data_IF_923589221134
#
_entry.id   IF_923589221134
#
_cell.length_a   1.000
_cell.length_b   1.000
_cell.length_c   1.000
_cell.angle_alpha   90.00
_cell.angle_beta   90.00
_cell.angle_gamma   90.00
#
_symmetry.space_group_name_H-M   'P 1'
#
loop_
_entity.id
_entity.type
_entity.pdbx_description
1 polymer ?
#
# COMPACT_ATOMS: atom_id res chain seq x y z
N UNK A 1 15.12 -12.83 28.19
CA UNK A 1 14.19 -14.03 27.92
C UNK A 1 13.12 -13.56 28.21
N UNK A 2 12.16 -14.08 26.63
CA UNK A 2 10.86 -14.03 26.58
C UNK A 2 9.90 -14.69 27.66
N UNK A 3 9.58 -14.24 28.47
CA UNK A 3 8.87 -14.25 29.42
C UNK A 3 6.87 -15.10 29.48
N UNK A 4 6.80 -15.24 28.06
CA UNK A 4 5.63 -15.71 27.79
C UNK A 4 5.90 -17.53 26.67
N UNK A 5 6.84 -18.26 27.23
CA UNK A 5 6.96 -19.25 26.47
C UNK A 5 5.97 -20.29 27.37
N UNK A 6 5.07 -20.94 26.60
CA UNK A 6 4.38 -22.50 26.78
C UNK A 6 5.01 -23.47 26.18
N UNK A 7 4.67 -24.63 26.91
CA UNK A 7 4.78 -25.83 26.57
C UNK A 7 4.04 -27.17 26.19
N UNK A 8 3.97 -27.27 25.40
CA UNK A 8 3.16 -28.09 25.20
C UNK A 8 3.18 -29.05 24.78
N UNK A 9 3.26 -30.83 24.97
CA UNK A 9 3.63 -32.32 24.51
C UNK A 9 2.95 -32.28 23.47
N UNK A 10 2.01 -31.71 22.42
CA UNK A 10 1.32 -32.53 21.58
C UNK A 10 1.25 -31.21 20.55
N UNK A 11 1.25 -31.20 19.02
CA UNK A 11 0.62 -30.34 18.45
C UNK A 11 -1.14 -30.14 18.37
N UNK A 12 -1.69 -31.04 18.64
CA UNK A 12 -3.45 -31.01 18.72
C UNK A 12 -3.17 -30.13 20.16
N UNK A 13 -2.83 -30.44 21.68
CA UNK A 13 -2.55 -29.68 23.02
C UNK A 13 -2.71 -28.29 21.89
N UNK A 14 -1.28 -27.87 21.95
CA UNK A 14 -1.34 -26.44 21.18
C UNK A 14 -2.62 -25.84 20.56
N UNK A 15 -2.51 -26.27 19.38
CA UNK A 15 -3.98 -26.33 18.57
C UNK A 15 -5.03 -26.11 19.08
N UNK A 16 -5.45 -26.46 19.96
CA UNK A 16 -6.86 -26.64 20.88
C UNK A 16 -6.62 -25.26 22.41
N UNK A 17 -5.33 -25.25 22.12
CA UNK A 17 -4.85 -24.36 23.31
C UNK A 17 -4.99 -22.37 22.48
N UNK A 18 -4.78 -22.32 21.27
CA UNK A 18 -4.71 -21.09 20.76
C UNK A 18 -5.87 -20.47 20.90
N UNK A 19 -7.44 -20.85 21.03
CA UNK A 19 -8.38 -19.27 21.01
C UNK A 19 -7.92 -18.84 22.57
N UNK A 20 -7.18 -19.64 23.45
CA UNK A 20 -7.49 -19.32 24.81
C UNK A 20 -5.90 -18.42 25.39
N UNK A 21 -5.09 -18.58 24.00
CA UNK A 21 -3.62 -18.13 24.58
C UNK A 21 -3.48 -16.40 23.95
N UNK A 22 -3.70 -15.31 25.72
CA UNK A 22 -3.32 -14.10 25.19
C UNK A 22 -1.86 -14.23 24.96
N UNK A 23 -1.43 -14.37 23.72
CA UNK A 23 -0.09 -13.71 23.08
C UNK A 23 1.21 -14.39 23.63
N UNK A 24 1.35 -15.75 24.04
CA UNK A 24 2.85 -15.97 23.87
C UNK A 24 3.47 -16.01 22.38
N UNK A 25 4.54 -14.62 22.05
CA UNK A 25 5.09 -15.30 20.88
C UNK A 25 6.18 -16.37 20.11
N UNK A 26 5.67 -17.29 21.19
CA UNK A 26 6.59 -18.12 21.19
C UNK A 26 6.02 -19.27 21.84
N UNK A 27 5.98 -20.89 21.37
CA UNK A 27 5.76 -21.90 21.52
C UNK A 27 6.46 -23.03 21.49
N UNK A 28 6.52 -23.60 22.15
CA UNK A 28 6.85 -25.57 21.92
C UNK A 28 6.34 -25.93 22.10
N UNK A 29 6.51 -26.96 20.98
CA UNK A 29 5.98 -28.36 20.57
C UNK A 29 6.80 -29.59 20.98
N UNK A 30 6.66 -30.70 21.72
CA UNK A 30 7.61 -31.60 21.93
C UNK A 30 6.98 -33.03 20.85
N UNK A 31 7.17 -33.41 20.04
CA UNK A 31 7.06 -34.99 19.66
C UNK A 31 8.38 -35.83 20.18
N UNK A 32 7.87 -36.67 20.45
CA UNK A 32 9.43 -37.23 20.97
C UNK A 32 10.41 -36.75 22.00
N UNK A 33 11.62 -36.76 21.61
CA UNK A 33 12.62 -36.25 22.34
C UNK A 33 13.00 -35.00 22.04
N UNK A 34 12.25 -34.37 20.81
CA UNK A 34 12.68 -33.47 19.38
C UNK A 34 11.58 -32.07 20.27
N UNK A 35 12.53 -31.45 20.20
CA UNK A 35 11.47 -29.35 20.57
C UNK A 35 11.68 -29.25 19.22
N UNK A 36 9.97 -28.44 19.13
CA UNK A 36 10.17 -27.89 17.98
C UNK A 36 9.58 -26.69 18.36
N UNK A 37 10.37 -25.65 17.55
CA UNK A 37 9.79 -24.49 17.56
C UNK A 37 8.80 -23.84 16.75
N UNK A 38 7.54 -23.41 17.34
CA UNK A 38 6.56 -22.67 16.76
C UNK A 38 6.35 -21.12 16.66
N UNK A 39 6.79 -20.20 16.23
CA UNK A 39 6.79 -19.09 15.88
C UNK A 39 5.59 -18.68 15.34
N UNK A 40 4.31 -18.39 16.53
CA UNK A 40 3.24 -17.52 16.04
C UNK A 40 2.99 -16.51 15.71
N UNK A 41 3.00 -15.81 14.06
CA UNK A 41 3.14 -14.80 13.91
C UNK A 41 1.40 -14.21 14.05
N UNK A 42 1.10 -13.18 15.10
CA UNK A 42 -0.09 -12.84 15.41
C UNK A 42 -1.07 -12.55 13.84
N UNK A 43 -2.24 -13.42 13.93
CA UNK A 43 -3.13 -13.40 12.75
C UNK A 43 -3.42 -12.05 13.05
N UNK A 44 -2.74 -10.98 12.16
CA UNK A 44 -3.29 -9.99 11.46
C UNK A 44 -5.37 -9.80 11.13
N UNK A 45 -5.99 -8.76 11.93
CA UNK A 45 -7.20 -8.77 11.17
C UNK A 45 -7.34 -8.08 9.71
N UNK A 46 -7.04 -8.53 8.68
CA UNK A 46 -7.22 -8.14 7.53
C UNK A 46 -8.14 -6.67 7.45
N UNK A 47 -9.27 -7.38 7.99
CA UNK A 47 -10.99 -7.16 7.36
C UNK A 47 -11.07 -5.28 8.42
N UNK A 48 -10.02 -4.50 8.98
CA UNK A 48 -9.57 -3.26 9.19
C UNK A 48 -8.69 -2.69 9.08
N UNK A 49 -8.06 -2.99 7.66
CA UNK A 49 -7.26 -2.73 6.93
C UNK A 49 -7.59 -1.74 5.88
N UNK A 50 -8.46 -1.03 6.73
CA UNK A 50 -8.60 0.14 5.67
C UNK A 50 -7.54 0.77 5.13
N UNK A 51 -7.80 1.88 3.72
CA UNK A 51 -6.65 2.98 3.76
C UNK A 51 -6.65 3.87 4.81
N UNK A 52 -6.01 3.95 5.62
CA UNK A 52 -5.59 5.13 6.44
C UNK A 52 -4.63 5.63 6.59
N UNK A 53 -5.26 7.24 6.82
CA UNK A 53 -3.98 8.22 7.02
C UNK A 53 -3.84 8.50 8.70
N UNK A 54 -2.44 8.25 8.63
CA UNK A 54 -2.10 9.02 10.43
C UNK A 54 -1.24 10.33 10.12
N UNK A 55 -2.09 11.28 10.47
CA UNK A 55 -2.04 12.67 10.42
C UNK A 55 -0.64 12.76 11.67
N UNK A 56 0.70 13.61 11.27
CA UNK A 56 1.72 13.86 11.57
C UNK A 56 1.65 15.28 12.07
N UNK A 57 0.65 16.25 11.79
CA UNK A 57 0.66 17.46 12.06
C UNK A 57 -1.04 17.77 11.95
N UNK A 58 -1.51 18.93 12.78
CA UNK A 58 -2.82 19.29 12.74
C UNK A 58 -3.11 19.36 11.29
N UNK A 59 -4.63 19.56 10.60
CA UNK A 59 -4.89 19.75 9.39
C UNK A 59 -6.05 19.38 8.99
N UNK A 60 -6.49 19.33 7.51
CA UNK A 60 -7.67 18.95 6.98
C UNK A 60 -7.67 17.45 6.08
N UNK A 61 -7.77 16.35 5.76
CA UNK A 61 -7.66 15.51 5.11
C UNK A 61 -8.91 15.81 3.74
N UNK A 62 -8.46 16.15 2.84
CA UNK A 62 -9.72 16.28 1.38
C UNK A 62 -9.75 15.28 0.76
N UNK A 63 -11.02 14.91 0.16
CA UNK A 63 -10.67 14.26 -0.99
C UNK A 63 -11.85 14.98 -2.31
N UNK A 64 -11.06 14.86 -3.51
CA UNK A 64 -12.05 15.24 -4.57
C UNK A 64 -12.14 14.28 -5.34
N UNK A 65 -13.44 13.78 -5.55
CA UNK A 65 -13.68 12.50 -6.24
C UNK A 65 -14.28 13.20 -7.49
N UNK A 66 -13.80 12.01 -8.46
CA UNK A 66 -14.35 11.96 -10.22
C UNK A 66 -15.43 11.50 -10.10
N UNK A 67 -16.54 12.15 -11.24
CA UNK A 67 -17.65 11.57 -11.02
C UNK A 67 -18.42 11.61 -10.13
N UNK A 68 -19.62 11.24 -10.31
CA UNK A 68 -20.69 10.68 -8.82
C UNK A 68 -20.32 9.71 -8.02
N UNK A 69 -18.48 9.54 -7.65
CA UNK A 69 -17.85 8.52 -6.50
C UNK A 69 -18.15 9.19 -5.17
N UNK A 70 -18.79 8.49 -3.88
CA UNK A 70 -19.10 8.67 -2.88
C UNK A 70 -17.86 8.39 -2.37
N UNK A 71 -16.93 8.61 -0.63
CA UNK A 71 -16.58 8.22 -0.08
C UNK A 71 -17.32 8.35 1.57
N UNK A 72 -16.56 7.30 2.37
CA UNK A 72 -16.97 7.38 4.06
C UNK A 72 -15.29 7.41 4.55
N UNK A 73 -15.52 7.93 5.88
CA UNK A 73 -14.38 8.01 6.80
C UNK A 73 -14.77 7.19 8.18
N UNK A 74 -13.69 6.90 8.95
CA UNK A 74 -14.23 6.93 10.07
C UNK A 74 -12.86 7.35 10.64
N UNK A 75 -13.06 8.27 11.80
CA UNK A 75 -12.10 8.31 13.02
C UNK A 75 -11.75 7.64 14.18
N UNK A 76 -12.81 6.38 14.69
CA UNK A 76 -13.02 6.00 15.77
C UNK A 76 -12.39 4.18 14.93
N UNK A 77 -11.78 4.18 14.91
CA UNK A 77 -11.50 2.86 14.27
C UNK A 77 -12.47 2.19 13.57
N UNK A 78 -13.10 2.36 12.63
CA UNK A 78 -14.01 1.50 11.77
C UNK A 78 -15.21 1.46 12.69
N UNK A 79 -15.72 2.19 13.86
CA UNK A 79 -16.85 1.54 14.26
C UNK A 79 -18.10 2.44 14.07
N UNK A 80 -17.39 3.68 13.59
CA UNK A 80 -18.51 4.66 12.89
C UNK A 80 -18.35 4.87 11.60
N UNK A 81 -18.92 5.47 10.67
CA UNK A 81 -18.66 5.63 9.34
C UNK A 81 -19.69 6.86 9.29
N UNK A 82 -18.66 8.27 8.70
CA UNK A 82 -19.67 9.52 8.16
C UNK A 82 -19.48 9.51 6.71
N UNK A 83 -20.29 9.59 5.71
CA UNK A 83 -20.00 10.02 4.16
C UNK A 83 -19.18 11.33 4.65
N UNK A 84 -18.78 11.83 3.88
CA UNK A 84 -17.89 13.22 3.16
C UNK A 84 -17.09 12.91 2.94
N UNK A 85 -15.97 13.77 2.36
CA UNK A 85 -14.92 14.03 1.73
C UNK A 85 -13.78 15.52 2.10
N UNK A 86 -14.30 15.57 3.38
CA UNK A 86 -13.38 16.40 4.25
C UNK A 86 -13.23 15.98 6.12
N UNK A 87 -12.77 15.95 6.41
CA UNK A 87 -11.70 15.57 8.03
C UNK A 87 -11.30 16.66 8.24
N UNK A 88 -11.40 17.63 9.90
CA UNK A 88 -10.02 17.95 10.27
C UNK A 88 -9.41 17.10 11.30
N UNK A 89 -8.79 17.03 11.16
CA UNK A 89 -7.31 16.24 12.39
C UNK A 89 -6.43 16.53 13.28
N UNK A 90 -6.37 16.54 14.54
CA UNK A 90 -5.08 16.63 15.18
C UNK A 90 -3.79 15.85 14.85
N UNK A 91 -2.39 16.29 15.21
CA UNK A 91 -1.16 15.45 15.20
C UNK A 91 -1.90 14.37 15.80
N UNK A 92 -1.25 12.37 15.21
CA UNK A 92 -1.47 11.31 15.59
C UNK A 92 -2.88 10.91 15.67
N UNK A 93 -3.90 11.48 15.17
CA UNK A 93 -5.37 11.42 14.01
C UNK A 93 -5.17 10.00 13.71
N UNK A 94 -5.68 9.05 13.28
CA UNK A 94 -6.20 8.30 12.36
C UNK A 94 -7.53 8.35 11.90
N UNK A 95 -7.70 8.37 10.56
CA UNK A 95 -8.94 8.05 9.51
C UNK A 95 -8.60 7.23 8.87
N UNK A 96 -9.43 6.58 8.68
CA UNK A 96 -10.00 5.37 7.91
C UNK A 96 -11.30 5.61 6.33
N UNK A 97 -10.70 5.23 5.82
CA UNK A 97 -11.29 5.41 4.42
C UNK A 97 -12.12 4.31 3.50
N UNK A 98 -13.09 4.55 3.08
CA UNK A 98 -13.61 3.37 2.17
C UNK A 98 -15.01 3.80 1.31
N UNK A 99 -14.69 3.55 -0.10
CA UNK A 99 -15.59 3.97 -0.88
C UNK A 99 -16.29 2.41 -1.70
N UNK A 100 -17.28 2.43 -2.38
CA UNK A 100 -17.33 1.64 -4.11
C UNK A 100 -17.43 2.08 -5.57
N UNK A 101 -16.36 2.57 -5.38
CA UNK A 101 -16.30 4.17 -6.41
C UNK A 101 -15.33 3.24 -7.65
N UNK A 102 -16.06 3.39 -8.63
CA UNK A 102 -16.08 3.37 -10.29
C UNK A 102 -15.17 3.96 -10.70
N UNK A 103 -13.84 3.48 -10.99
CA UNK A 103 -12.66 4.20 -11.46
C UNK A 103 -12.57 4.98 -12.96
N UNK A 104 -13.79 4.69 -13.68
CA UNK A 104 -13.66 4.31 -15.35
C UNK A 104 -14.95 5.47 -15.54
N UNK A 105 -15.44 6.22 -16.24
CA UNK A 105 -16.68 6.85 -16.84
C UNK A 105 -16.34 7.44 -18.52
N UNK A 106 -17.60 7.15 -19.27
CA UNK A 106 -18.30 7.14 -20.64
C UNK A 106 -17.64 8.72 -20.91
N UNK A 107 -17.41 9.55 -19.70
CA UNK A 107 -17.64 11.43 -19.77
C UNK A 107 -15.59 11.57 -19.91
N UNK A 108 -14.55 10.57 -19.65
CA UNK A 108 -13.12 10.42 -20.27
C UNK A 108 -12.59 11.09 -18.62
N UNK A 109 -13.43 10.88 -17.50
CA UNK A 109 -12.69 10.84 -16.53
C UNK A 109 -11.81 9.48 -16.04
N UNK A 110 -10.99 9.97 -15.53
CA UNK A 110 -9.70 8.70 -14.97
C UNK A 110 -9.65 8.62 -13.38
N UNK A 111 -9.89 7.37 -12.86
CA UNK A 111 -9.30 7.33 -11.38
C UNK A 111 -10.74 7.83 -10.53
N UNK A 112 -10.25 7.54 -9.60
CA UNK A 112 -11.68 7.51 -8.38
C UNK A 112 -11.74 8.78 -7.85
N UNK A 113 -10.87 9.75 -8.03
CA UNK A 113 -10.90 11.33 -7.57
C UNK A 113 -8.78 11.23 -6.60
N UNK A 114 -9.21 12.61 -5.60
CA UNK A 114 -7.40 12.59 -5.54
C UNK A 114 -7.95 13.06 -4.22
N UNK A 115 -6.69 12.52 -3.41
CA UNK A 115 -6.62 13.36 -2.09
C UNK A 115 -6.09 14.46 -1.76
N UNK A 116 -5.94 14.95 -0.84
CA UNK A 116 -5.13 16.53 -0.13
C UNK A 116 -5.49 16.37 0.65
N UNK A 117 -4.28 17.10 1.59
CA UNK A 117 -3.73 17.61 2.99
C UNK A 117 -3.47 18.78 3.30
N UNK A 118 -3.66 19.67 4.29
CA UNK A 118 -3.26 20.90 4.69
C UNK A 118 -1.96 20.38 5.88
N UNK A 119 -1.45 19.53 6.48
CA UNK A 119 -0.87 19.29 7.52
C UNK A 119 0.02 17.51 6.92
N UNK A 120 0.91 17.49 7.41
CA UNK A 120 1.87 16.17 6.84
C UNK A 120 1.25 15.51 7.61
N UNK A 121 1.41 13.74 6.81
CA UNK A 121 1.06 12.94 6.72
C UNK A 121 1.58 11.40 6.39
N UNK A 122 1.13 10.11 7.03
CA UNK A 122 1.69 9.10 6.70
C UNK A 122 0.54 8.04 5.52
N UNK A 123 0.72 7.25 4.97
CA UNK A 123 -0.45 6.33 4.48
C UNK A 123 -0.22 4.94 4.80
N UNK A 124 -1.04 4.34 5.37
CA UNK A 124 -1.25 2.47 5.40
C UNK A 124 -2.52 2.13 5.36
N UNK A 125 -2.48 0.75 5.30
CA UNK A 125 -3.64 0.11 4.67
C UNK A 125 -4.02 -0.25 3.49
N UNK A 126 -5.11 -1.05 3.37
CA UNK A 126 -5.16 -1.20 1.78
C UNK A 126 -5.85 -0.37 1.03
N UNK A 127 -5.50 0.27 -0.35
CA UNK A 127 -6.49 1.28 -0.93
C UNK A 127 -7.30 0.01 -1.79
N UNK A 128 -7.31 -0.69 -1.78
CA UNK A 128 -8.84 -1.21 -1.94
C UNK A 128 -10.04 -1.07 -1.49
N UNK A 129 -9.57 -0.91 -0.33
CA UNK A 129 -11.30 -0.40 0.08
C UNK A 129 -12.04 0.61 -0.38
N UNK A 130 -11.12 1.74 -1.29
CA UNK A 130 -12.06 2.14 -2.04
C UNK A 130 -12.43 2.10 -3.07
N UNK A 131 -12.17 0.99 -3.36
CA UNK A 131 -13.09 0.45 -4.47
C UNK A 131 -14.32 -0.75 -4.41
N UNK A 132 -13.73 -1.39 -3.11
CA UNK A 132 -14.84 -2.38 -2.80
C UNK A 132 -15.44 -2.27 -1.58
N UNK A 133 -14.96 -1.00 -0.70
CA UNK A 133 -15.71 -0.77 0.70
C UNK A 133 -15.74 -2.10 1.47
N UNK A 134 -16.17 -2.47 2.23
CA UNK A 134 -16.18 -3.81 3.27
C UNK A 134 -15.94 -4.91 2.80
N UNK A 135 -15.51 -5.57 1.93
CA UNK A 135 -15.42 -6.10 1.21
C UNK A 135 -14.15 -6.59 -0.05
N UNK A 136 -13.50 -5.10 0.43
CA UNK A 136 -11.64 -5.71 -0.12
C UNK A 136 -11.22 -6.32 0.25
N UNK A 137 -10.76 -6.88 1.34
CA UNK A 137 -10.26 -8.14 1.36
C UNK A 137 -10.14 -9.41 0.84
N UNK A 138 -9.04 -9.77 0.57
CA UNK A 138 -8.75 -10.65 -0.74
C UNK A 138 -8.82 -10.67 -1.84
N UNK A 139 -9.12 -8.84 -2.25
CA UNK A 139 -9.08 -8.47 -3.33
C UNK A 139 -7.60 -8.14 -3.98
N UNK A 140 -7.57 -9.14 -4.85
CA UNK A 140 -6.23 -8.92 -5.34
C UNK A 140 -6.03 -8.83 -6.95
N UNK A 141 -7.17 -8.63 -8.13
CA UNK A 141 -7.52 -8.29 -9.33
C UNK A 141 -7.92 -7.04 -9.55
N UNK A 142 -7.13 -6.05 -10.40
CA UNK A 142 -7.70 -4.71 -11.26
C UNK A 142 -8.79 -5.26 -12.47
N UNK A 143 -8.93 -6.12 -13.02
CA UNK A 143 -9.01 -6.83 -14.31
C UNK A 143 -10.70 -6.39 -14.28
N UNK A 144 -10.58 -5.11 -15.42
CA UNK A 144 -11.96 -4.74 -16.11
C UNK A 144 -12.36 -3.03 -14.96
N UNK A 145 -10.94 -2.82 -14.03
CA UNK A 145 -11.12 -1.40 -13.52
C UNK A 145 -10.24 -0.61 -14.04
N UNK A 146 -9.96 -0.09 -15.41
CA UNK A 146 -9.01 0.92 -15.94
C UNK A 146 -8.92 1.91 -15.57
N UNK A 147 -7.77 2.46 -14.89
CA UNK A 147 -7.55 3.94 -14.39
C UNK A 147 -7.88 3.65 -12.98
N UNK A 148 -7.66 2.06 -12.19
CA UNK A 148 -8.51 1.82 -10.82
C UNK A 148 -7.67 3.35 -9.80
N UNK A 149 -6.69 3.50 -9.46
CA UNK A 149 -6.26 4.47 -8.72
C UNK A 149 -5.45 5.22 -9.61
N UNK A 150 -5.85 6.08 -10.36
CA UNK A 150 -5.23 6.95 -11.23
C UNK A 150 -4.97 8.46 -10.50
N UNK A 151 -4.01 8.59 -10.47
CA UNK A 151 -3.61 10.18 -9.46
C UNK A 151 -4.05 9.96 -8.42
N UNK A 152 -4.53 8.93 -7.36
CA UNK A 152 -4.80 9.01 -6.03
C UNK A 152 -4.39 10.06 -4.89
N UNK A 153 -3.13 10.03 -5.52
CA UNK A 153 -2.54 11.33 -4.21
C UNK A 153 -1.53 12.53 -5.20
N UNK A 154 -1.90 12.51 -6.67
CA UNK A 154 -1.57 13.77 -7.39
C UNK A 154 -1.55 15.05 -6.53
N UNK A 155 -0.16 15.65 -6.62
CA UNK A 155 0.09 16.61 -6.27
C UNK A 155 -0.23 17.37 -4.71
N UNK A 156 -0.26 15.84 -3.62
CA UNK A 156 -0.33 15.94 -2.37
C UNK A 156 1.34 15.96 -1.74
N UNK A 157 1.50 17.02 -1.51
CA UNK A 157 3.17 17.30 -1.25
C UNK A 157 2.79 17.15 0.06
N UNK A 158 2.05 17.09 1.14
CA UNK A 158 2.18 17.07 2.71
C UNK A 158 2.12 15.52 2.72
N UNK A 159 2.06 14.27 1.76
CA UNK A 159 2.48 13.07 2.13
C UNK A 159 3.91 12.75 2.26
N UNK A 160 4.70 12.14 3.60
CA UNK A 160 5.33 12.50 3.68
C UNK A 160 6.19 10.53 4.06
N UNK A 161 5.17 9.64 4.07
CA UNK A 161 5.48 8.28 3.81
C UNK A 161 4.59 7.41 3.34
N UNK A 162 4.14 6.05 2.30
CA UNK A 162 4.13 5.49 1.99
C UNK A 162 4.02 4.06 2.37
N UNK A 163 5.34 3.81 3.15
CA UNK A 163 5.71 2.32 3.12
C UNK A 163 5.08 1.58 3.59
N UNK A 164 3.77 1.51 4.53
CA UNK A 164 2.51 0.56 5.07
C UNK A 164 1.44 0.63 4.39
N UNK A 165 1.80 1.62 3.27
CA UNK A 165 0.07 1.48 2.09
C UNK A 165 0.34 -0.19 1.39
N UNK A 166 -0.78 -1.06 1.45
CA UNK A 166 -0.68 -2.18 0.99
C UNK A 166 -1.57 -1.46 -0.81
N UNK A 167 -0.43 -2.31 -1.69
CA UNK A 167 -1.41 -2.40 -2.81
C UNK A 167 -1.74 -3.80 -3.23
N UNK A 168 -2.68 -4.70 -3.09
CA UNK A 168 -2.41 -5.87 -3.04
C UNK A 168 -2.58 -6.66 -4.39
N UNK A 169 -2.85 -5.85 -5.48
CA UNK A 169 -3.48 -6.52 -7.02
C UNK A 169 -1.95 -6.69 -7.55
N UNK A 170 -1.95 -7.99 -7.92
CA UNK A 170 -1.10 -9.08 -8.37
C UNK A 170 -1.69 -8.77 -10.09
N UNK A 171 -2.78 -8.98 -10.28
CA UNK A 171 -2.99 -8.77 -11.74
C UNK A 171 -3.43 -7.21 -12.45
N UNK A 172 -2.51 -6.11 -13.17
CA UNK A 172 -2.89 -4.96 -12.79
C UNK A 172 -3.96 -4.96 -14.17
N UNK A 173 -4.33 -3.40 -14.01
CA UNK A 173 -5.46 -3.61 -15.46
C UNK A 173 -4.50 -1.80 -16.03
N UNK A 174 -4.83 -1.28 -17.34
CA UNK A 174 -3.93 -0.08 -17.93
C UNK A 174 -4.49 0.80 -17.18
N UNK A 175 -3.40 1.67 -17.05
CA UNK A 175 -3.25 3.12 -16.57
C UNK A 175 -3.57 3.10 -14.87
N UNK A 176 -4.00 1.63 -14.01
CA UNK A 176 -4.34 1.69 -12.72
C UNK A 176 -3.97 2.84 -11.60
N UNK A 177 -2.47 2.29 -11.65
CA UNK A 177 -1.65 3.46 -11.04
C UNK A 177 -1.15 4.87 -11.52
N UNK A 178 -1.44 4.90 -12.75
CA UNK A 178 -0.95 5.96 -13.40
C UNK A 178 -1.11 7.27 -12.53
N UNK A 179 0.53 8.09 -12.53
CA UNK A 179 0.68 9.30 -11.71
C UNK A 179 0.38 9.45 -10.34
N UNK A 180 0.24 8.02 -9.48
CA UNK A 180 -0.57 8.10 -8.09
C UNK A 180 0.23 8.82 -7.70
N UNK A 181 1.30 9.00 -7.43
CA UNK A 181 2.31 10.09 -6.50
C UNK A 181 2.61 11.21 -7.10
N UNK A 182 2.30 10.94 -8.36
CA UNK A 182 3.28 12.65 -9.00
C UNK A 182 2.87 13.59 -8.32
N UNK A 183 4.30 14.37 -8.03
CA UNK A 183 4.67 15.71 -7.55
C UNK A 183 4.09 15.25 -6.16
N UNK A 184 4.27 14.35 -5.71
CA UNK A 184 4.28 14.58 -3.89
C UNK A 184 5.77 14.96 -3.04
N UNK A 185 5.98 15.78 -3.51
CA UNK A 185 7.53 16.23 -2.81
C UNK A 185 8.13 15.91 -1.46
N UNK A 186 7.37 15.66 -0.79
CA UNK A 186 7.66 15.08 0.55
C UNK A 186 7.79 13.59 0.84
N UNK A 187 7.23 12.81 0.01
CA UNK A 187 6.97 11.61 0.16
C UNK A 187 8.71 10.86 -0.10
N UNK A 188 8.78 10.14 0.97
CA UNK A 188 10.28 9.42 1.29
C UNK A 188 10.10 8.21 0.82
N UNK A 189 9.50 7.04 1.32
CA UNK A 189 9.06 5.95 0.73
C UNK A 189 7.77 5.33 0.72
N UNK A 190 8.12 4.43 -0.83
CA UNK A 190 7.20 3.80 -2.03
C UNK A 190 6.18 2.94 -1.26
N UNK A 191 5.05 2.81 -1.57
CA UNK A 191 4.69 1.08 -0.90
C UNK A 191 5.27 0.36 -1.23
N UNK A 192 5.42 -1.18 -1.10
CA UNK A 192 5.90 -2.13 -2.24
C UNK A 192 4.89 -2.47 -3.03
N UNK A 193 5.59 -2.46 -4.64
CA UNK A 193 5.00 -2.77 -5.64
C UNK A 193 4.75 -4.57 -5.71
N UNK A 194 4.01 -4.71 -5.15
CA UNK A 194 3.58 -6.53 -5.76
C UNK A 194 3.81 -7.16 -6.90
N UNK A 195 2.85 -6.61 -7.70
CA UNK A 195 2.66 -7.15 -9.10
C UNK A 195 3.93 -7.52 -9.89
N UNK A 196 3.73 -8.73 -10.42
CA UNK A 196 5.40 -9.51 -10.75
C UNK A 196 5.24 -8.96 -12.62
N UNK A 197 3.79 -8.51 -13.24
CA UNK A 197 3.51 -8.55 -14.84
C UNK A 197 2.59 -6.82 -14.35
N UNK A 198 3.56 -6.18 -15.22
CA UNK A 198 3.00 -4.87 -15.44
C UNK A 198 1.82 -4.68 -16.37
N UNK A 199 0.59 -4.09 -16.45
CA UNK A 199 -0.30 -3.48 -17.90
C UNK A 199 0.02 -2.21 -18.13
N UNK A 200 -0.41 -2.28 -19.59
CA UNK A 200 -0.21 -0.94 -19.98
C UNK A 200 -0.31 0.42 -19.34
N UNK A 201 0.96 1.46 -19.27
CA UNK A 201 0.72 2.32 -18.43
C UNK A 201 0.68 2.72 -17.17
N UNK A 202 0.47 1.43 -16.27
CA UNK A 202 0.07 0.82 -14.94
C UNK A 202 0.81 1.91 -14.14
N UNK A 203 2.34 2.10 -14.07
CA UNK A 203 3.29 2.33 -13.80
C UNK A 203 3.58 3.92 -14.08
N UNK A 204 2.97 4.58 -15.00
CA UNK A 204 3.27 5.55 -16.30
C UNK A 204 3.43 7.18 -14.77
N UNK A 205 4.71 7.23 -15.35
CA UNK A 205 4.86 8.94 -14.45
C UNK A 205 4.33 8.70 -12.93
N UNK A 206 4.38 7.15 -12.28
CA UNK A 206 3.78 6.66 -11.29
C UNK A 206 4.27 7.91 -9.85
N UNK A 207 5.44 7.99 -9.84
CA UNK A 207 6.54 8.84 -9.05
C UNK A 207 6.81 10.12 -9.48
N UNK A 208 6.40 10.57 -11.10
CA UNK A 208 7.09 11.68 -11.54
C UNK A 208 7.24 12.97 -10.08
N UNK A 209 8.13 13.65 -10.33
CA UNK A 209 8.50 14.82 -9.22
C UNK A 209 7.91 14.54 -8.05
N UNK A 210 8.44 13.12 -7.41
CA UNK A 210 8.51 12.51 -5.68
C UNK A 210 10.24 13.27 -5.82
N UNK A 211 10.12 14.75 -4.96
CA UNK A 211 11.86 15.02 -4.82
C UNK A 211 12.78 14.22 -3.94
N UNK A 212 12.05 14.24 -2.81
CA UNK A 212 12.22 13.49 -1.40
C UNK A 212 12.47 12.13 -1.43
N UNK A 213 11.86 10.87 -2.87
CA UNK A 213 11.90 9.84 -2.59
C UNK A 213 12.71 9.21 -3.13
N UNK A 214 13.58 8.23 -1.88
CA UNK A 214 15.26 7.62 -1.93
C UNK A 214 14.64 5.92 -1.68
N UNK A 215 13.33 5.83 -2.00
CA UNK A 215 13.00 3.97 -1.24
C UNK A 215 12.20 3.33 -1.84
N UNK A 216 12.40 2.41 -2.43
CA UNK A 216 11.27 2.25 -3.87
C UNK A 216 11.53 0.58 -3.95
N UNK A 217 10.59 -0.47 -3.45
CA UNK A 217 10.43 -1.57 -3.46
C UNK A 217 9.45 -2.17 -5.07
N UNK A 218 10.05 -2.57 -5.78
CA UNK A 218 9.09 -2.83 -7.25
C UNK A 218 9.57 -4.53 -7.23
N UNK A 219 8.47 -5.80 -7.41
CA UNK A 219 8.90 -6.77 -7.51
C UNK A 219 8.31 -7.38 -9.17
N UNK A 220 8.34 -6.41 -9.90
CA UNK A 220 7.72 -6.57 -11.26
C UNK A 220 8.82 -7.50 -11.98
N UNK A 221 8.67 -8.72 -12.48
CA UNK A 221 9.73 -9.31 -13.16
C UNK A 221 9.50 -9.07 -14.81
N UNK A 222 8.22 -8.25 -15.34
CA UNK A 222 8.20 -8.34 -16.66
C UNK A 222 7.17 -6.95 -16.54
N UNK A 223 8.16 -6.16 -17.22
CA UNK A 223 7.92 -4.30 -17.76
C UNK A 223 7.19 -4.46 -18.99
N UNK A 224 7.34 -5.20 -20.06
CA UNK A 224 7.44 -5.11 -21.31
C UNK A 224 6.16 -4.27 -22.02
N UNK A 225 5.21 -4.48 -20.73
CA UNK A 225 3.79 -3.85 -21.64
C UNK A 225 4.32 -2.32 -22.04
N UNK A 226 3.46 -2.05 -23.03
CA UNK A 226 3.41 -0.30 -23.45
C UNK A 226 3.22 0.70 -22.53
N UNK A 227 4.26 1.57 -22.22
CA UNK A 227 4.46 2.63 -21.53
C UNK A 227 4.50 2.30 -19.90
N UNK A 228 4.71 1.19 -19.24
CA UNK A 228 4.10 0.16 -18.29
C UNK A 228 4.79 1.35 -16.77
N UNK A 229 6.57 1.47 -17.26
CA UNK A 229 6.89 2.64 -16.17
C UNK A 229 7.85 3.85 -16.71
N UNK A 230 7.02 4.14 -18.10
CA UNK A 230 7.89 5.33 -18.70
C UNK A 230 7.75 6.71 -17.57
N UNK A 231 8.75 7.48 -17.38
CA UNK A 231 8.65 8.28 -16.50
C UNK A 231 8.32 8.15 -15.25
N UNK A 232 8.38 6.81 -14.71
CA UNK A 232 8.04 6.81 -12.88
C UNK A 232 8.26 6.92 -12.06
N UNK A 233 10.16 7.12 -12.44
CA UNK A 233 10.62 7.52 -11.38
C UNK A 233 11.41 9.24 -12.13
N UNK A 234 10.95 9.59 -12.87
CA UNK A 234 11.62 10.71 -13.07
C UNK A 234 11.56 11.78 -12.08
N UNK A 235 12.76 13.10 -12.03
CA UNK A 235 12.90 13.72 -10.88
C UNK A 235 12.10 13.70 -9.08
N UNK A 236 12.77 12.15 -9.21
CA UNK A 236 13.40 11.83 -7.43
C UNK A 236 14.65 11.70 -7.10
N UNK A 237 14.54 11.47 -5.98
CA UNK A 237 15.94 12.31 -4.88
C UNK A 237 17.03 11.20 -5.95
N UNK A 238 18.16 11.84 -6.05
CA UNK A 238 19.32 11.55 -6.38
C UNK A 238 19.98 10.63 -6.11
N UNK A 239 20.07 10.41 -4.83
CA UNK A 239 20.06 8.79 -4.48
C UNK A 239 19.16 8.17 -3.64
N UNK A 240 19.31 7.03 -3.77
CA UNK A 240 18.26 6.19 -2.82
C UNK A 240 18.81 5.09 -2.96
N UNK A 241 16.99 4.17 -2.38
CA UNK A 241 18.07 2.22 -2.74
C UNK A 241 16.45 1.78 -3.51
N UNK A 242 17.00 0.71 -4.59
CA UNK A 242 15.96 0.75 -5.29
C UNK A 242 16.14 -0.97 -4.83
N UNK A 243 14.96 -1.62 -4.17
CA UNK A 243 14.57 -2.59 -4.28
C UNK A 243 13.72 -3.94 -5.09
N UNK A 244 14.79 -4.81 -5.65
CA UNK A 244 13.90 -5.36 -6.79
C UNK A 244 13.27 -7.29 -6.60
N UNK A 245 12.57 -7.43 -6.96
CA UNK A 245 12.80 -8.78 -7.36
C UNK A 245 14.28 -9.55 -7.54
N UNK A 246 14.16 -10.72 -6.88
CA UNK A 246 16.01 -11.05 -7.69
C UNK A 246 16.06 -11.74 -8.64
N UNK A 247 14.55 -12.42 -8.86
CA UNK A 247 14.66 -12.63 -11.04
C UNK A 247 14.66 -11.67 -11.83
N UNK A 248 14.18 -10.91 -10.94
CA UNK A 248 14.44 -9.75 -12.15
C UNK A 248 15.71 -9.06 -12.63
N UNK A 249 16.40 -9.30 -13.78
CA UNK A 249 17.68 -9.09 -13.80
C UNK A 249 17.95 -7.79 -15.14
N UNK A 250 16.85 -7.58 -15.31
CA UNK A 250 16.99 -6.65 -17.01
C UNK A 250 16.57 -4.91 -16.49
N UNK A 251 16.14 -4.78 -15.30
CA UNK A 251 15.94 -2.95 -15.18
C UNK A 251 16.59 -2.45 -15.94
N UNK A 252 16.05 -1.32 -17.14
CA UNK A 252 16.70 -0.63 -17.43
C UNK A 252 17.30 0.84 -16.57
N UNK A 253 18.34 1.45 -16.67
CA UNK A 253 18.50 2.64 -16.22
C UNK A 253 17.92 3.79 -16.30
N UNK A 254 18.30 5.02 -16.03
CA UNK A 254 17.09 6.10 -16.02
C UNK A 254 15.57 6.66 -15.42
N UNK A 255 14.98 7.30 -15.90
CA UNK A 255 13.69 8.07 -15.57
C UNK A 255 12.95 6.80 -15.82
N UNK A 256 12.73 6.09 -16.51
CA UNK A 256 11.78 5.05 -17.21
C UNK A 256 12.35 3.73 -17.03
N UNK A 257 13.14 3.37 -15.33
CA UNK A 257 13.66 2.30 -14.84
C UNK A 257 14.02 2.63 -13.30
N UNK A 258 15.53 2.57 -13.28
CA UNK A 258 15.99 2.76 -11.59
C UNK A 258 17.09 3.81 -12.08
N UNK A 259 16.42 4.80 -11.13
CA UNK A 259 16.92 5.97 -11.32
C UNK A 259 18.96 5.96 -10.94
N UNK A 260 20.00 6.33 -12.31
CA UNK A 260 21.23 6.66 -12.00
C UNK A 260 21.29 7.11 -10.50
N UNK A 261 22.25 6.76 -9.95
CA UNK A 261 23.19 6.98 -8.12
C UNK A 261 22.48 6.11 -7.23
N UNK A 262 21.14 5.56 -7.96
CA UNK A 262 20.43 4.87 -6.78
C UNK A 262 21.20 3.25 -6.47
N UNK A 263 21.16 2.65 -5.36
CA UNK A 263 21.69 1.87 -4.91
C UNK A 263 20.29 0.38 -5.29
N UNK A 264 21.28 -0.60 -5.90
CA UNK A 264 19.56 -1.69 -6.02
C UNK A 264 20.54 -2.41 -5.43
N UNK A 265 19.23 -3.34 -4.52
CA UNK A 265 19.31 -4.83 -3.57
C UNK A 265 18.00 -5.73 -4.23
N UNK A 266 18.54 -6.84 -4.17
CA UNK A 266 17.65 -8.18 -4.21
C UNK A 266 16.65 -8.19 -2.31
N UNK A 267 15.17 -7.97 -3.38
CA UNK A 267 14.01 -8.15 -2.26
C UNK A 267 14.47 -9.45 -1.44
N UNK A 268 14.17 -9.59 -0.54
CA UNK A 268 14.55 -10.84 0.71
C UNK A 268 13.09 -11.34 1.37
N UNK A 269 12.70 -12.43 1.24
CA UNK A 269 11.69 -12.79 1.57
C UNK A 269 11.51 -13.32 3.01
#
# INVERSE_FOLDING_TARGET
MNKNLKKFETQAAYEAAIPTMGYPNVSWITSGDTLHYVEKKPTHDYSLDYLTFVASENGTFGFTPSCANTISYSTDNGTTWTQGNSVSVSANDKVLWKGTMTPYNEQGNYGVGYFSSTGAFTVEGNAHSLLWGDNFVGETSLSGKVSALNSLFYNCSHLTSAENMILPATTLEGTCYCGMFASCSSLTTAPTLSATTLAGMSYYIMFDQCRSLNKVTCLATDTSAFWSTNGWLNGVAASGTFTKAASMTSWTSGADGIPNGWTVVDYQE
#
